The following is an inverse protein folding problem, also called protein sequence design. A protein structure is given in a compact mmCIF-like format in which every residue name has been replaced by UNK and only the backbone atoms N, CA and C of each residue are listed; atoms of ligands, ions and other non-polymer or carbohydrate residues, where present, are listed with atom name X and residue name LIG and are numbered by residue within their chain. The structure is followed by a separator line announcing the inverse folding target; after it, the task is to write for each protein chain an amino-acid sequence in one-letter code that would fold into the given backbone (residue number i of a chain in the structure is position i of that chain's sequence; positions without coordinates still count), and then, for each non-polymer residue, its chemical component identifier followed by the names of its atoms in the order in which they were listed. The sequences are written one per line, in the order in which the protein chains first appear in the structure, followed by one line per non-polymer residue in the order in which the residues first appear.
data_IF_730033507905
#
_entry.id   IF_730033507905
#
_cell.length_a   1.000
_cell.length_b   1.000
_cell.length_c   1.000
_cell.angle_alpha   90.00
_cell.angle_beta   90.00
_cell.angle_gamma   90.00
#
_symmetry.space_group_name_H-M   'P 1'
#
loop_
_entity.id
_entity.type
_entity.pdbx_description
1 polymer ?
#
# COMPACT_ATOMS: atom_id res chain seq x y z
N UNK A 1 -28.02 -40.98 -40.20
CA UNK A 1 -26.84 -42.08 -40.52
C UNK A 1 -25.56 -41.02 -39.57
N UNK A 2 -25.41 -41.60 -38.17
CA UNK A 2 -25.85 -43.23 -37.66
C UNK A 2 -25.88 -42.55 -36.01
N UNK A 3 -26.54 -42.81 -35.58
CA UNK A 3 -26.58 -42.80 -33.61
C UNK A 3 -25.11 -43.98 -33.28
N UNK A 4 -25.15 -43.12 -31.97
CA UNK A 4 -24.35 -44.03 -30.94
C UNK A 4 -24.93 -43.59 -29.96
N UNK A 5 -25.33 -44.48 -29.08
CA UNK A 5 -26.14 -44.84 -27.90
C UNK A 5 -25.09 -44.22 -26.38
N UNK A 6 -25.59 -44.09 -25.85
CA UNK A 6 -25.53 -43.99 -24.46
C UNK A 6 -25.42 -45.27 -23.81
N UNK A 7 -24.68 -45.39 -22.25
CA UNK A 7 -25.17 -46.51 -21.58
C UNK A 7 -25.52 -46.07 -20.17
N UNK A 8 -26.71 -46.21 -19.79
CA UNK A 8 -27.35 -46.19 -18.50
C UNK A 8 -26.16 -47.19 -17.27
N UNK A 9 -25.75 -46.70 -16.32
CA UNK A 9 -25.48 -47.37 -15.04
C UNK A 9 -25.94 -46.89 -13.64
N UNK A 10 -27.56 -47.06 -13.33
CA UNK A 10 -27.70 -48.26 -12.21
C UNK A 10 -27.22 -47.05 -10.83
N UNK A 11 -28.10 -46.55 -10.23
CA UNK A 11 -27.75 -46.29 -8.96
C UNK A 11 -27.85 -47.52 -8.09
N UNK A 12 -27.46 -47.95 -6.88
CA UNK A 12 -28.09 -48.66 -5.46
C UNK A 12 -28.52 -47.12 -4.39
N UNK A 13 -29.89 -47.74 -4.50
CA UNK A 13 -30.33 -47.19 -3.06
C UNK A 13 -29.87 -47.97 -1.94
N UNK A 14 -29.18 -47.01 -0.45
CA UNK A 14 -29.30 -47.62 0.59
C UNK A 14 -29.59 -46.55 1.58
N UNK A 15 -30.84 -46.82 1.96
CA UNK A 15 -31.89 -45.92 3.15
C UNK A 15 -31.10 -46.11 4.13
N UNK A 16 -31.35 -45.41 5.41
CA UNK A 16 -31.27 -45.28 6.73
C UNK A 16 -30.01 -44.63 7.44
N UNK A 17 -30.06 -43.32 7.72
CA UNK A 17 -30.58 -43.19 8.98
C UNK A 17 -30.70 -41.18 9.43
N UNK A 18 -31.90 -40.76 9.39
CA UNK A 18 -32.25 -39.67 10.06
C UNK A 18 -31.18 -39.24 11.21
N UNK A 19 -30.62 -38.03 10.90
CA UNK A 19 -30.38 -37.18 12.52
C UNK A 19 -30.64 -35.69 11.45
N UNK A 20 -32.12 -35.15 12.19
CA UNK A 20 -32.40 -33.81 12.00
C UNK A 20 -31.33 -32.95 12.78
N UNK A 21 -30.51 -32.16 12.42
CA UNK A 21 -30.19 -30.97 12.74
C UNK A 21 -31.11 -29.96 12.71
N UNK A 22 -32.38 -29.61 13.33
CA UNK A 22 -32.68 -28.61 13.25
C UNK A 22 -31.79 -27.46 13.50
N UNK A 23 -31.33 -26.81 12.52
CA UNK A 23 -30.84 -25.56 12.43
C UNK A 23 -31.99 -24.61 12.71
N UNK A 24 -32.66 -24.13 14.03
CA UNK A 24 -33.33 -23.25 14.41
C UNK A 24 -32.59 -21.79 14.05
N UNK A 25 -33.25 -21.02 13.27
CA UNK A 25 -33.19 -19.73 12.80
C UNK A 25 -33.42 -18.89 13.80
N UNK A 26 -32.96 -18.60 14.73
CA UNK A 26 -33.24 -17.66 15.75
C UNK A 26 -33.02 -15.92 14.70
N UNK A 27 -34.48 -15.49 14.98
CA UNK A 27 -35.01 -14.69 14.16
C UNK A 27 -34.65 -13.43 15.34
N UNK A 28 -33.18 -12.77 15.77
CA UNK A 28 -33.06 -11.61 15.78
C UNK A 28 -33.71 -10.23 15.79
N UNK A 29 -34.48 -9.59 16.70
CA UNK A 29 -34.78 -8.62 16.33
C UNK A 29 -33.96 -7.14 16.29
N UNK A 30 -34.00 -6.22 15.77
CA UNK A 30 -33.06 -5.35 15.82
C UNK A 30 -32.78 -4.64 17.01
N UNK A 31 -33.68 -4.68 17.76
CA UNK A 31 -33.28 -4.51 19.40
C UNK A 31 -32.36 -5.56 20.02
N UNK A 32 -32.48 -6.51 20.11
CA UNK A 32 -32.09 -7.95 20.47
C UNK A 32 -30.58 -7.47 19.73
N UNK A 33 -30.19 -7.86 18.90
CA UNK A 33 -28.92 -7.73 17.77
C UNK A 33 -28.06 -6.26 18.54
N UNK A 34 -28.56 -5.30 18.70
CA UNK A 34 -28.18 -3.99 19.14
C UNK A 34 -27.72 -4.30 20.58
N UNK A 35 -28.73 -4.74 21.43
CA UNK A 35 -28.33 -5.51 22.58
C UNK A 35 -26.80 -6.55 22.90
N UNK A 36 -26.92 -7.48 21.74
CA UNK A 36 -26.02 -8.28 21.63
C UNK A 36 -24.81 -7.66 21.49
N UNK A 37 -24.44 -6.83 20.34
CA UNK A 37 -23.75 -5.87 19.92
C UNK A 37 -23.22 -4.91 21.23
N UNK A 38 -23.62 -4.48 22.30
CA UNK A 38 -23.59 -3.48 23.17
C UNK A 38 -23.25 -4.42 24.61
N UNK A 39 -23.50 -5.50 24.84
CA UNK A 39 -23.32 -6.58 25.67
C UNK A 39 -21.65 -7.31 25.30
N UNK A 40 -21.45 -7.47 23.53
CA UNK A 40 -20.70 -7.98 24.04
C UNK A 40 -19.28 -6.09 23.69
N UNK A 41 -19.37 -5.50 23.33
CA UNK A 41 -18.39 -4.16 23.65
C UNK A 41 -18.44 -3.84 25.21
N UNK A 42 -19.60 -4.33 26.23
CA UNK A 42 -19.04 -4.37 27.62
C UNK A 42 -18.38 -5.06 27.56
N UNK A 43 -18.43 -6.55 27.51
CA UNK A 43 -16.94 -7.83 27.41
C UNK A 43 -16.09 -7.56 27.52
N UNK A 44 -16.16 -6.48 26.50
CA UNK A 44 -14.22 -6.63 25.84
C UNK A 44 -13.80 -5.35 26.95
N UNK A 45 -14.57 -4.97 27.79
CA UNK A 45 -14.03 -3.70 28.58
C UNK A 45 -14.08 -4.58 30.27
N UNK A 46 -14.28 -5.48 30.40
CA UNK A 46 -14.53 -5.95 31.29
C UNK A 46 -12.59 -5.87 31.96
N UNK A 47 -12.01 -5.79 32.94
CA UNK A 47 -10.34 -5.74 32.83
C UNK A 47 -10.44 -6.80 33.69
N UNK A 48 -9.45 -8.20 33.55
CA UNK A 48 -9.03 -9.36 34.44
C UNK A 48 -8.17 -10.04 34.27
N UNK A 49 -8.72 -10.96 33.36
CA UNK A 49 -8.79 -12.39 33.01
C UNK A 49 -8.50 -12.91 31.34
N UNK A 50 -8.15 -12.06 30.11
CA UNK A 50 -7.72 -12.68 28.89
C UNK A 50 -6.79 -11.72 28.33
N UNK A 51 -6.54 -11.16 29.64
CA UNK A 51 -5.20 -10.15 29.11
C UNK A 51 -3.75 -10.76 28.89
N UNK A 52 -3.44 -12.31 28.88
CA UNK A 52 -2.12 -12.36 28.75
C UNK A 52 -2.14 -12.53 26.94
N UNK A 53 -1.09 -11.45 26.87
CA UNK A 53 -0.41 -11.36 25.88
C UNK A 53 -1.19 -10.61 24.63
N UNK A 54 -1.91 -9.83 24.99
CA UNK A 54 -1.27 -8.76 23.69
C UNK A 54 -0.28 -8.00 23.77
N UNK A 55 1.02 -8.04 23.03
CA UNK A 55 1.66 -7.33 23.25
C UNK A 55 1.04 -5.79 23.18
N UNK A 56 2.06 -5.26 24.57
CA UNK A 56 1.33 -3.93 24.90
C UNK A 56 1.40 -2.61 23.27
N UNK A 57 0.13 -2.49 23.16
CA UNK A 57 0.24 -1.66 22.65
C UNK A 57 0.11 -0.29 23.23
N UNK A 58 1.29 -0.07 23.78
CA UNK A 58 0.85 1.62 24.34
C UNK A 58 0.85 2.36 23.50
N UNK A 59 -0.70 2.74 24.06
CA UNK A 59 -0.98 3.92 23.91
C UNK A 59 -1.76 3.88 22.30
N UNK A 60 -2.66 3.56 22.14
CA UNK A 60 -4.14 4.14 21.15
C UNK A 60 -4.64 5.48 21.55
N UNK A 61 -4.16 5.29 23.45
CA UNK A 61 -4.71 7.07 24.15
C UNK A 61 -4.13 7.88 24.34
N UNK A 62 -2.68 8.13 23.95
CA UNK A 62 -1.45 8.65 24.00
C UNK A 62 -0.73 9.45 23.10
N UNK A 63 -0.62 10.37 22.93
CA UNK A 63 0.70 10.64 22.10
C UNK A 63 1.84 9.83 22.25
N UNK A 64 1.69 9.04 21.04
CA UNK A 64 2.89 7.61 20.44
C UNK A 64 3.75 8.98 20.15
N UNK A 65 4.80 9.00 21.24
CA UNK A 65 6.01 9.52 20.73
C UNK A 65 7.09 8.67 20.73
N UNK A 66 7.65 7.47 19.51
CA UNK A 66 8.26 6.59 19.75
C UNK A 66 9.62 7.30 20.26
N UNK A 67 9.78 8.77 20.09
CA UNK A 67 11.23 9.06 20.76
C UNK A 67 11.44 9.38 22.15
N UNK A 68 10.53 9.43 23.03
CA UNK A 68 10.39 9.75 24.03
C UNK A 68 9.46 8.28 24.84
N UNK A 69 9.11 7.20 24.04
CA UNK A 69 8.73 6.01 24.81
C UNK A 69 9.74 4.86 24.62
N UNK A 70 10.83 5.23 23.40
CA UNK A 70 11.87 4.59 23.36
C UNK A 70 13.31 4.94 24.59
N UNK A 71 13.33 3.37 25.43
CA UNK A 71 14.64 4.43 26.34
C UNK A 71 15.56 4.95 25.83
N UNK A 72 15.97 5.35 25.17
CA UNK A 72 17.01 6.04 24.47
C UNK A 72 17.56 6.73 25.75
N UNK A 73 19.28 6.17 25.89
CA UNK A 73 19.79 6.64 27.47
C UNK A 73 21.59 7.66 26.43
N UNK A 74 21.45 7.13 25.74
CA UNK A 74 22.91 7.63 24.80
C UNK A 74 22.96 7.25 23.32
N UNK A 75 24.03 7.72 22.92
CA UNK A 75 24.63 7.25 21.60
C UNK A 75 25.19 5.61 21.37
N UNK A 76 25.99 5.21 22.87
CA UNK A 76 26.27 3.61 22.85
C UNK A 76 25.28 3.10 22.80
N UNK A 77 23.84 3.76 23.30
CA UNK A 77 22.76 2.62 23.58
C UNK A 77 22.40 2.23 22.17
N UNK A 78 22.32 3.20 21.18
CA UNK A 78 21.83 3.28 19.66
C UNK A 78 22.80 1.88 19.11
N UNK A 79 24.19 2.23 19.28
CA UNK A 79 25.09 2.19 18.50
C UNK A 79 24.93 0.25 18.86
N UNK A 80 25.03 -0.43 19.88
CA UNK A 80 25.06 -1.43 20.53
C UNK A 80 23.64 -2.24 20.21
N UNK A 81 22.87 -1.28 20.44
CA UNK A 81 21.47 -2.00 20.45
C UNK A 81 20.79 -2.34 19.01
N UNK A 82 21.69 -1.22 17.74
CA UNK A 82 21.02 -1.41 16.71
C UNK A 82 20.74 -3.12 15.82
N UNK A 83 21.72 -3.96 16.28
CA UNK A 83 21.82 -5.42 16.19
C UNK A 83 20.38 -6.48 17.37
N UNK A 84 19.84 -5.62 18.25
CA UNK A 84 19.00 -6.33 18.77
C UNK A 84 17.73 -5.89 18.32
N UNK A 85 16.91 -7.26 18.15
CA UNK A 85 15.57 -6.80 17.69
C UNK A 85 14.33 -8.37 18.03
N UNK A 86 13.25 -7.89 18.14
CA UNK A 86 12.15 -9.21 18.85
C UNK A 86 12.15 -9.47 17.10
N UNK A 87 11.71 -9.10 15.81
CA UNK A 87 11.31 -9.62 14.91
C UNK A 87 11.52 -9.01 13.98
N UNK A 88 11.70 -9.98 12.20
CA UNK A 88 12.00 -8.98 11.00
C UNK A 88 10.23 -9.07 10.57
N UNK A 89 9.78 -8.15 10.15
CA UNK A 89 8.75 -8.11 9.29
C UNK A 89 8.83 -7.43 7.94
N UNK A 90 8.29 -8.77 6.89
CA UNK A 90 8.87 -7.81 5.38
C UNK A 90 7.29 -7.00 5.28
N UNK A 91 8.16 -6.24 4.58
CA UNK A 91 7.42 -5.10 4.05
C UNK A 91 7.89 -4.43 2.59
N UNK A 92 7.10 -3.40 2.70
CA UNK A 92 7.27 -2.09 1.23
C UNK A 92 7.12 -0.84 1.96
N UNK A 93 8.07 -0.20 1.04
CA UNK A 93 7.56 1.26 1.48
C UNK A 93 6.74 1.78 0.27
N UNK A 94 5.91 3.05 0.64
CA UNK A 94 4.72 3.26 0.17
C UNK A 94 5.31 4.76 -0.48
N UNK A 95 6.80 5.02 -0.56
CA UNK A 95 7.00 6.28 -1.59
C UNK A 95 6.14 5.98 -2.87
N UNK A 96 6.00 7.42 -3.63
CA UNK A 96 4.89 7.09 -4.63
C UNK A 96 6.08 7.04 -5.89
N UNK A 97 6.34 4.99 -6.05
CA UNK A 97 6.82 4.63 -6.78
C UNK A 97 6.58 3.31 -7.21
N UNK A 98 6.87 2.69 -7.96
CA UNK A 98 6.64 1.46 -8.96
C UNK A 98 7.33 0.24 -8.59
N UNK A 99 8.73 0.70 -7.76
CA UNK A 99 9.71 -0.52 -7.63
C UNK A 99 9.38 -1.76 -7.31
N UNK A 100 8.41 -2.06 -6.66
CA UNK A 100 8.33 -3.17 -5.83
C UNK A 100 9.06 -3.59 -4.67
N UNK A 101 9.46 -2.61 -4.21
CA UNK A 101 11.07 -2.76 -3.54
C UNK A 101 10.28 -3.45 -2.19
N UNK A 102 10.99 -4.74 -1.44
CA UNK A 102 10.66 -5.56 -0.92
C UNK A 102 11.94 -4.93 0.63
N UNK A 103 11.50 -5.25 1.60
CA UNK A 103 12.31 -4.55 2.70
C UNK A 103 12.11 -5.67 4.00
N UNK A 104 13.05 -6.04 4.72
CA UNK A 104 12.91 -6.36 6.01
C UNK A 104 13.53 -5.39 7.27
N UNK A 105 11.96 -5.61 7.93
CA UNK A 105 12.03 -4.04 8.63
C UNK A 105 12.21 -5.06 10.41
N UNK A 106 13.19 -4.44 10.75
CA UNK A 106 13.65 -4.90 11.87
C UNK A 106 13.15 -3.93 13.03
N UNK A 107 12.43 -4.57 14.24
CA UNK A 107 11.55 -4.23 15.01
C UNK A 107 11.79 -4.48 16.58
N UNK A 108 12.40 -3.72 16.94
CA UNK A 108 12.21 -3.93 18.42
C UNK A 108 11.01 -3.41 19.65
N UNK A 109 10.57 -3.96 20.46
CA UNK A 109 9.66 -3.07 21.27
C UNK A 109 8.71 -2.40 20.43
N UNK A 110 8.06 -2.81 19.51
CA UNK A 110 6.87 -2.30 18.84
C UNK A 110 7.46 -1.27 18.03
N UNK A 111 9.07 -0.73 18.16
CA UNK A 111 9.82 0.19 17.16
C UNK A 111 10.31 -0.39 15.96
N UNK A 112 10.20 0.39 14.72
CA UNK A 112 11.13 -0.15 13.60
C UNK A 112 12.57 0.46 14.13
N UNK A 113 13.56 -0.30 14.02
CA UNK A 113 14.91 -0.01 14.54
C UNK A 113 15.84 0.31 12.74
N UNK A 114 15.30 -0.33 12.14
CA UNK A 114 16.19 -0.35 10.87
C UNK A 114 15.56 -1.34 9.80
N UNK A 115 15.68 -0.80 8.33
CA UNK A 115 15.26 -1.68 7.30
C UNK A 115 16.80 -2.14 6.51
N UNK A 116 16.15 -3.38 6.01
CA UNK A 116 17.32 -4.13 5.23
C UNK A 116 16.23 -4.68 4.01
N UNK A 117 17.08 -4.41 2.43
CA UNK A 117 16.63 -5.07 1.38
C UNK A 117 16.44 -6.67 1.43
N UNK A 118 15.47 -6.60 0.90
CA UNK A 118 15.26 -8.34 1.10
C UNK A 118 15.84 -8.59 -0.07
N UNK A 119 16.45 -9.49 -0.20
CA UNK A 119 17.53 -9.88 -1.80
C UNK A 119 17.21 -11.48 -1.52
N UNK A 120 15.74 -11.71 -1.79
CA UNK A 120 15.10 -13.23 -1.48
C UNK A 120 14.16 -13.50 -2.73
N UNK A 121 13.93 -12.51 -3.76
CA UNK A 121 13.40 -12.72 -4.34
C UNK A 121 13.88 -14.10 -5.45
N UNK A 122 12.82 -15.16 -6.02
CA UNK A 122 13.12 -15.95 -6.38
C UNK A 122 14.19 -15.83 -8.10
N UNK A 123 14.89 -16.44 -8.50
CA UNK A 123 15.45 -15.99 -9.73
C UNK A 123 14.53 -17.19 -10.62
N UNK A 124 13.99 -16.62 -11.71
CA UNK A 124 12.63 -16.83 -12.36
C UNK A 124 13.67 -17.88 -13.83
N UNK A 125 14.47 -16.92 -14.52
CA UNK A 125 15.61 -17.38 -15.14
C UNK A 125 16.66 -16.93 -15.31
N UNK A 126 17.74 -18.11 -15.69
CA UNK A 126 19.38 -18.08 -14.79
C UNK A 126 20.21 -17.27 -16.54
N UNK A 127 19.31 -17.26 -17.06
CA UNK A 127 19.74 -16.03 -18.41
C UNK A 127 19.77 -14.80 -18.15
N UNK A 128 18.90 -14.17 -17.48
CA UNK A 128 18.33 -12.72 -17.09
C UNK A 128 19.48 -12.32 -15.89
N UNK A 129 19.75 -11.12 -15.59
CA UNK A 129 20.44 -10.56 -14.36
C UNK A 129 19.09 -10.85 -12.82
N UNK A 130 19.91 -11.02 -11.77
CA UNK A 130 19.26 -11.07 -10.59
C UNK A 130 18.52 -9.81 -10.60
N UNK A 131 16.70 -10.02 -10.14
CA UNK A 131 15.91 -9.00 -9.69
C UNK A 131 17.03 -8.88 -8.00
N UNK A 132 17.65 -9.56 -7.35
CA UNK A 132 18.07 -8.83 -6.06
C UNK A 132 19.41 -7.94 -6.34
N UNK A 133 19.45 -7.07 -5.34
CA UNK A 133 18.50 -6.47 -4.34
C UNK A 133 17.36 -5.39 -4.89
N UNK A 134 16.12 -5.70 -4.52
CA UNK A 134 14.98 -4.86 -4.91
C UNK A 134 15.30 -3.65 -3.85
N UNK A 135 15.67 -2.90 -4.15
CA UNK A 135 15.39 -1.16 -3.14
C UNK A 135 16.02 -0.11 -3.50
N UNK A 136 16.28 0.93 -3.00
CA UNK A 136 16.65 2.02 -3.35
C UNK A 136 16.89 2.92 -1.76
N UNK A 137 18.01 3.99 -1.82
CA UNK A 137 18.17 4.47 -0.92
C UNK A 137 16.84 5.05 -0.25
N UNK A 138 15.72 5.54 -0.69
CA UNK A 138 14.37 6.04 -0.17
C UNK A 138 14.11 5.21 0.78
N UNK A 139 14.05 4.05 0.64
CA UNK A 139 13.71 2.91 1.09
C UNK A 139 14.87 2.20 2.60
N UNK A 140 15.84 2.49 2.25
CA UNK A 140 17.23 2.28 3.05
C UNK A 140 16.79 3.19 4.42
N UNK A 141 15.99 4.11 4.04
CA UNK A 141 16.62 5.33 5.51
C UNK A 141 14.72 5.65 5.62
N UNK A 142 13.65 5.00 5.54
CA UNK A 142 12.33 4.85 5.86
C UNK A 142 12.06 4.93 7.33
N UNK A 143 12.71 4.08 8.38
CA UNK A 143 12.66 4.57 9.12
C UNK A 143 13.19 5.51 10.14
N UNK A 144 14.01 6.33 9.22
CA UNK A 144 13.99 8.42 9.83
C UNK A 144 13.37 8.74 9.64
N UNK A 145 12.82 8.56 7.92
CA UNK A 145 11.32 9.08 8.06
C UNK A 145 10.29 9.14 8.48
N UNK A 146 9.61 7.84 9.12
CA UNK A 146 8.72 7.63 9.94
C UNK A 146 8.89 8.47 11.41
N UNK A 147 10.00 8.42 11.64
CA UNK A 147 10.33 8.71 13.06
C UNK A 147 11.14 10.11 12.82
N UNK A 148 11.19 10.96 11.97
CA UNK A 148 11.59 12.04 11.77
C UNK A 148 11.12 13.47 12.43
N UNK A 149 11.80 14.40 12.79
CA UNK A 149 11.27 15.66 13.47
C UNK A 149 10.25 16.58 12.81
N UNK A 150 10.16 16.27 11.45
CA UNK A 150 9.08 16.77 10.57
C UNK A 150 8.04 16.04 10.36
N UNK A 151 7.81 14.71 10.53
CA UNK A 151 6.48 13.61 10.83
C UNK A 151 5.81 14.54 11.38
N UNK A 152 4.38 14.87 10.58
CA UNK A 152 3.20 15.00 11.63
C UNK A 152 2.71 14.35 12.78
N UNK A 153 2.45 15.01 14.03
CA UNK A 153 1.88 14.17 14.97
C UNK A 153 0.10 13.94 14.87
N UNK A 154 -0.10 15.47 14.65
CA UNK A 154 -1.30 15.47 14.74
C UNK A 154 -1.98 16.39 13.27
N UNK A 155 -3.19 16.31 13.76
CA UNK A 155 -4.01 17.27 12.63
C UNK A 155 -3.56 18.65 12.12
N UNK A 156 -3.74 19.08 11.41
CA UNK A 156 -3.35 20.71 11.31
C UNK A 156 -4.33 21.33 10.15
N UNK A 157 -5.38 22.29 10.76
CA UNK A 157 -6.04 23.05 10.35
C UNK A 157 -5.42 24.70 9.98
N UNK A 158 -5.30 24.88 8.76
CA UNK A 158 -4.84 26.10 7.85
C UNK A 158 -5.68 27.16 8.37
N UNK A 159 -4.82 28.31 9.31
CA UNK A 159 -4.87 29.70 9.78
C UNK A 159 -5.44 30.93 9.33
N UNK A 160 -4.01 30.83 8.33
CA UNK A 160 -4.25 31.75 7.47
C UNK A 160 -4.32 31.72 6.07
N UNK A 161 -4.28 32.53 5.03
CA UNK A 161 -4.08 32.55 3.46
C UNK A 161 -3.23 31.43 2.72
N UNK A 162 -4.28 31.16 1.56
CA UNK A 162 -3.81 30.23 1.05
C UNK A 162 -2.03 30.86 0.57
N UNK A 163 -0.77 29.98 0.67
CA UNK A 163 0.54 30.24 0.89
C UNK A 163 1.17 30.60 1.87
N UNK A 164 0.90 31.37 2.64
CA UNK A 164 1.42 31.91 3.92
C UNK A 164 2.00 30.49 4.63
N UNK A 165 1.76 29.12 4.96
CA UNK A 165 2.23 28.16 5.49
C UNK A 165 1.67 28.25 7.32
N UNK A 166 0.41 29.26 7.44
CA UNK A 166 0.25 29.07 8.67
C UNK A 166 -0.72 27.97 9.04
N UNK A 167 0.07 27.31 10.53
CA UNK A 167 -1.32 25.95 10.53
C UNK A 167 -1.50 25.89 12.11
N UNK A 168 -2.24 25.51 12.25
CA UNK A 168 -2.93 25.43 14.02
C UNK A 168 -3.11 23.62 14.48
N UNK A 169 -2.59 23.04 15.26
CA UNK A 169 -2.43 22.08 15.42
C UNK A 169 -3.82 21.66 16.14
N UNK A 170 -4.74 20.61 15.73
CA UNK A 170 -5.95 20.48 16.44
C UNK A 170 -6.07 18.79 16.86
N UNK A 171 -7.65 18.45 17.69
CA UNK A 171 -7.31 17.02 17.85
C UNK A 171 -8.03 16.52 16.56
N UNK A 172 -8.08 15.09 16.94
CA UNK A 172 -8.48 14.38 15.66
C UNK A 172 -10.24 14.36 15.55
N UNK A 173 -10.97 14.81 16.63
CA UNK A 173 -12.55 15.52 16.98
C UNK A 173 -12.53 16.36 16.22
N UNK A 174 -11.94 17.50 16.43
CA UNK A 174 -12.16 18.83 16.07
C UNK A 174 -11.60 18.70 14.98
N UNK A 175 -10.67 18.01 13.74
CA UNK A 175 -10.37 17.60 12.59
C UNK A 175 -11.53 16.65 11.99
N UNK A 176 -11.91 15.72 12.22
CA UNK A 176 -13.14 15.52 11.68
C UNK A 176 -14.80 16.24 11.98
N UNK A 177 -14.77 17.10 13.23
CA UNK A 177 -15.90 17.76 12.76
C UNK A 177 -15.78 19.27 11.92
N UNK A 178 -14.66 19.61 11.69
CA UNK A 178 -14.50 20.47 10.57
C UNK A 178 -14.19 20.15 8.98
N UNK A 179 -14.12 18.68 8.77
CA UNK A 179 -14.32 17.76 7.82
C UNK A 179 -15.75 17.58 7.48
N UNK A 180 -16.02 17.01 8.39
CA UNK A 180 -17.81 16.57 8.52
C UNK A 180 -18.90 17.95 7.92
N UNK A 181 -18.65 18.74 8.59
CA UNK A 181 -19.68 20.23 8.47
C UNK A 181 -19.18 20.81 6.80
N UNK A 182 -17.76 20.54 6.20
CA UNK A 182 -17.46 21.14 5.57
C UNK A 182 -17.90 20.04 4.45
N UNK A 183 -18.00 19.04 4.56
CA UNK A 183 -18.58 17.52 3.48
C UNK A 183 -20.06 17.93 3.36
N UNK A 184 -20.71 18.33 4.51
CA UNK A 184 -22.01 18.42 4.70
C UNK A 184 -22.64 19.41 3.96
N UNK A 185 -22.04 20.64 4.18
CA UNK A 185 -22.78 21.90 3.56
C UNK A 185 -22.53 21.95 2.13
N UNK A 186 -21.08 21.48 1.38
CA UNK A 186 -21.65 20.75 -0.20
C UNK A 186 -22.33 20.28 -0.46
N UNK A 187 -22.44 19.24 0.22
CA UNK A 187 -23.87 18.33 -0.23
C UNK A 187 -25.14 18.62 -0.05
N UNK A 188 -25.21 19.30 0.80
CA UNK A 188 -26.23 20.45 1.20
C UNK A 188 -26.87 21.85 0.25
N UNK A 189 -25.99 22.54 -0.58
CA UNK A 189 -25.71 23.24 -1.21
C UNK A 189 -25.48 23.11 -2.54
N UNK A 190 -24.79 22.11 -3.04
CA UNK A 190 -24.45 21.21 -4.44
C UNK A 190 -24.39 20.43 -4.84
N UNK A 191 -25.01 19.64 -3.91
CA UNK A 191 -25.12 17.63 -4.34
C UNK A 191 -23.44 17.34 -3.65
N UNK A 192 -23.55 15.87 -3.55
CA UNK A 192 -22.49 15.10 -3.23
C UNK A 192 -21.45 14.94 -4.07
N UNK A 193 -21.87 15.24 -5.43
CA UNK A 193 -21.02 15.30 -6.59
C UNK A 193 -19.66 15.62 -6.92
N UNK A 194 -20.32 17.14 -6.41
CA UNK A 194 -19.44 18.60 -5.77
C UNK A 194 -18.41 17.90 -5.10
N UNK A 195 -17.88 16.62 -4.28
CA UNK A 195 -17.10 16.44 -3.42
C UNK A 195 -16.04 15.41 -3.90
N UNK A 196 -14.98 15.58 -4.33
CA UNK A 196 -13.83 14.96 -5.31
C UNK A 196 -12.95 14.61 -4.21
N UNK A 197 -12.42 13.42 -4.41
CA UNK A 197 -11.70 12.04 -3.89
C UNK A 197 -10.77 12.00 -4.43
N UNK A 198 -9.34 12.18 -4.72
CA UNK A 198 -8.42 11.69 -5.19
C UNK A 198 -7.56 10.35 -4.19
N UNK A 199 -7.54 9.40 -4.41
CA UNK A 199 -6.68 8.49 -4.37
C UNK A 199 -5.07 7.55 -4.58
N UNK A 200 -4.44 7.61 -3.61
CA UNK A 200 -3.00 6.67 -4.31
C UNK A 200 -2.99 5.62 -4.50
N UNK A 201 -1.96 5.28 -5.44
CA UNK A 201 -1.67 3.86 -6.60
C UNK A 201 -2.24 2.76 -5.69
N UNK A 202 -2.95 1.92 -5.72
CA UNK A 202 -3.60 0.65 -5.26
C UNK A 202 -2.87 -0.27 -4.63
N UNK A 203 -1.67 -0.10 -5.95
CA UNK A 203 -0.08 -1.30 -5.66
C UNK A 203 0.37 -0.90 -4.36
N UNK A 204 0.71 0.17 -3.66
CA UNK A 204 1.07 0.43 -2.91
C UNK A 204 0.38 -0.05 -1.21
N UNK A 205 -0.93 0.58 -1.35
CA UNK A 205 -1.47 0.56 -0.31
C UNK A 205 -3.26 -0.34 -0.39
N UNK A 206 -3.77 -1.31 -1.09
CA UNK A 206 -4.87 -1.85 -1.15
C UNK A 206 -6.46 -1.22 -0.08
N UNK A 207 -5.45 -1.50 1.11
CA UNK A 207 -6.57 -1.19 2.57
C UNK A 207 -6.75 0.31 2.25
N UNK A 208 -5.74 0.92 1.83
CA UNK A 208 -6.20 2.70 2.20
C UNK A 208 -6.46 2.89 0.76
N UNK A 209 -6.51 2.49 -0.34
CA UNK A 209 -7.27 2.89 -1.75
C UNK A 209 -8.94 2.67 -1.21
N UNK A 210 -8.88 1.26 -0.60
CA UNK A 210 -10.66 0.42 -0.63
C UNK A 210 -11.29 1.83 0.27
N UNK A 211 -10.47 2.01 1.53
CA UNK A 211 -10.89 2.51 2.84
C UNK A 211 -11.46 4.26 2.10
N UNK A 212 -10.90 4.73 1.04
CA UNK A 212 -10.74 6.52 0.57
C UNK A 212 -12.36 5.88 -0.36
N UNK A 213 -12.20 4.83 -1.07
CA UNK A 213 -12.94 4.77 -2.09
C UNK A 213 -14.41 4.23 -1.52
N UNK A 214 -14.43 3.72 -0.77
CA UNK A 214 -15.68 3.27 0.27
C UNK A 214 -16.32 4.37 0.62
N UNK A 215 -16.23 5.31 1.66
CA UNK A 215 -16.03 6.81 1.83
C UNK A 215 -16.63 7.50 1.18
N UNK A 216 -15.99 7.76 0.00
CA UNK A 216 -16.71 8.43 -1.28
C UNK A 216 -17.61 7.66 -1.80
N UNK A 217 -18.17 6.88 -2.39
CA UNK A 217 -18.81 6.09 -2.75
C UNK A 217 -20.34 6.16 -1.66
N UNK A 218 -19.96 6.17 -0.30
CA UNK A 218 -21.00 5.99 0.78
C UNK A 218 -21.99 7.29 0.48
N UNK A 219 -20.83 8.69 0.39
CA UNK A 219 -21.71 9.81 0.80
C UNK A 219 -22.11 10.42 -0.59
N UNK A 220 -21.96 9.74 -2.16
CA UNK A 220 -21.97 9.85 -3.32
C UNK A 220 -21.35 10.85 -3.71
N UNK A 221 -19.88 10.84 -3.66
CA UNK A 221 -18.61 11.70 -4.43
C UNK A 221 -18.15 11.34 -4.98
N UNK A 222 -17.36 12.14 -6.11
CA UNK A 222 -17.21 11.81 -7.17
C UNK A 222 -15.18 10.81 -6.69
N UNK A 223 -15.41 9.92 -7.08
CA UNK A 223 -13.93 9.10 -7.13
C UNK A 223 -13.28 9.11 -8.42
N UNK A 224 -11.83 10.21 -7.86
CA UNK A 224 -11.07 9.58 -9.36
C UNK A 224 -9.88 8.94 -8.57
N UNK A 225 -9.51 8.02 -9.60
CA UNK A 225 -8.14 7.00 -9.32
C UNK A 225 -7.15 8.22 -9.73
N UNK A 226 -6.07 7.64 -8.73
CA UNK A 226 -4.28 8.35 -9.62
C UNK A 226 -4.46 8.30 -11.11
N UNK A 227 -4.72 7.05 -11.75
CA UNK A 227 -4.47 6.63 -13.09
C UNK A 227 -5.38 8.00 -13.88
N UNK A 228 -6.35 7.65 -13.21
CA UNK A 228 -7.50 9.08 -14.14
C UNK A 228 -7.12 10.90 -14.06
N UNK A 229 -6.23 10.85 -12.93
CA UNK A 229 -6.08 12.21 -12.99
C UNK A 229 -4.44 12.31 -13.47
N UNK A 230 -3.84 11.56 -13.29
CA UNK A 230 -2.39 11.27 -14.11
C UNK A 230 -2.25 11.03 -15.78
N UNK A 231 -3.62 10.34 -16.29
CA UNK A 231 -3.13 9.88 -17.09
C UNK A 231 -2.27 8.87 -17.66
N UNK A 232 -2.02 8.12 -16.29
CA UNK A 232 -0.96 6.79 -16.45
C UNK A 232 -1.05 5.95 -17.42
N UNK A 233 -2.73 6.23 -17.70
CA UNK A 233 -2.96 4.59 -18.48
C UNK A 233 -2.79 4.99 -19.69
N UNK A 234 -2.31 4.63 -20.68
CA UNK A 234 -1.69 5.08 -21.84
C UNK A 234 -2.97 4.84 -22.89
N UNK A 235 -3.71 5.86 -23.05
CA UNK A 235 -4.60 5.38 -24.07
C UNK A 235 -4.37 4.77 -25.66
N UNK A 236 -2.55 4.97 -26.45
CA UNK A 236 -2.27 4.28 -26.94
C UNK A 236 -2.40 2.87 -27.17
N UNK A 237 -2.16 2.76 -25.84
CA UNK A 237 -1.78 0.80 -25.71
C UNK A 237 -3.63 0.41 -26.22
N UNK A 238 -4.27 0.54 -25.35
CA UNK A 238 -5.70 -0.08 -25.66
C UNK A 238 -6.54 0.20 -27.33
N UNK A 239 -6.02 1.74 -27.65
CA UNK A 239 -6.23 1.26 -29.07
C UNK A 239 -5.34 0.81 -30.20
N UNK A 240 -4.47 0.12 -29.55
CA UNK A 240 -2.97 -0.53 -30.27
C UNK A 240 -3.31 -2.16 -30.37
N UNK A 241 -3.53 -2.29 -28.75
CA UNK A 241 -3.43 -3.73 -28.32
C UNK A 241 -4.17 -4.70 -28.17
N UNK A 242 -5.76 -3.44 -27.78
CA UNK A 242 -6.68 -3.79 -26.74
C UNK A 242 -6.44 -4.39 -25.76
N UNK A 243 -5.90 -4.15 -24.87
CA UNK A 243 -5.24 -4.18 -23.72
C UNK A 243 -4.82 -2.92 -22.86
N UNK A 244 -4.89 -2.65 -22.04
CA UNK A 244 -4.53 -1.36 -20.90
C UNK A 244 -2.74 -1.68 -20.46
N UNK A 245 -2.71 -2.86 -20.41
CA UNK A 245 -1.28 -3.33 -19.48
C UNK A 245 -1.07 -4.16 -20.77
N UNK A 246 -0.14 -4.11 -21.75
CA UNK A 246 0.84 -5.45 -22.20
C UNK A 246 2.06 -4.90 -21.50
N UNK A 247 2.65 -4.44 -21.19
CA UNK A 247 3.96 -4.33 -20.87
C UNK A 247 5.28 -5.64 -20.73
N UNK A 248 5.83 -5.73 -21.44
CA UNK A 248 6.91 -6.55 -20.99
C UNK A 248 7.11 -6.59 -19.42
N UNK A 249 8.20 -7.57 -18.53
CA UNK A 249 8.64 -7.59 -17.52
C UNK A 249 9.95 -6.68 -17.63
N UNK A 250 10.67 -5.77 -16.61
CA UNK A 250 11.49 -5.10 -16.70
C UNK A 250 13.13 -5.48 -17.00
N UNK A 251 12.84 -7.13 -16.45
CA UNK A 251 13.91 -7.57 -16.72
C UNK A 251 13.86 -8.16 -18.65
N UNK A 252 12.93 -8.10 -19.20
CA UNK A 252 13.42 -8.60 -20.80
C UNK A 252 13.80 -6.81 -21.28
N UNK A 253 14.07 -6.15 -20.80
CA UNK A 253 14.80 -5.04 -21.19
C UNK A 253 16.04 -5.55 -21.51
N UNK A 254 16.83 -6.45 -20.90
CA UNK A 254 18.02 -6.78 -20.90
C UNK A 254 18.42 -7.62 -22.42
N UNK A 255 17.21 -8.28 -22.93
CA UNK A 255 17.11 -8.97 -23.77
C UNK A 255 17.46 -7.61 -25.26
N UNK A 256 17.03 -6.67 -24.88
CA UNK A 256 16.96 -5.89 -26.14
C UNK A 256 18.28 -5.02 -26.74
N UNK A 257 18.47 -5.29 -27.71
CA UNK A 257 19.40 -4.56 -28.46
C UNK A 257 19.52 -3.12 -29.02
N UNK A 258 18.17 -2.28 -28.35
CA UNK A 258 17.94 -1.02 -28.34
C UNK A 258 16.86 -1.19 -27.51
N UNK A 259 17.01 0.66 -26.57
CA UNK A 259 16.10 0.76 -25.75
C UNK A 259 15.82 2.37 -26.18
N UNK A 260 14.87 2.63 -26.03
CA UNK A 260 14.73 4.08 -26.19
C UNK A 260 13.92 4.67 -25.18
N UNK A 261 14.35 5.73 -24.35
CA UNK A 261 13.48 6.51 -23.37
C UNK A 261 12.97 7.78 -24.05
N UNK A 262 11.48 7.52 -24.14
CA UNK A 262 10.31 8.78 -24.33
C UNK A 262 10.20 9.52 -22.68
N UNK A 263 10.61 10.40 -22.86
CA UNK A 263 10.30 11.35 -21.49
C UNK A 263 10.39 10.54 -20.76
N UNK A 264 11.26 9.43 -19.93
CA UNK A 264 11.46 8.57 -19.33
C UNK A 264 12.77 9.09 -18.31
N UNK A 265 13.02 8.73 -17.06
CA UNK A 265 13.95 9.18 -16.23
C UNK A 265 13.84 7.76 -15.45
N UNK A 266 14.68 6.42 -15.63
CA UNK A 266 14.34 5.27 -15.76
C UNK A 266 15.39 5.05 -14.23
N UNK A 267 16.03 5.85 -14.30
CA UNK A 267 17.41 5.96 -13.16
C UNK A 267 16.36 6.14 -12.09
N UNK A 268 15.44 7.26 -11.58
CA UNK A 268 15.36 7.64 -10.98
C UNK A 268 13.81 6.90 -10.59
N UNK A 269 12.97 6.71 -11.36
CA UNK A 269 11.66 6.83 -11.28
C UNK A 269 11.20 5.19 -11.85
N UNK A 270 12.10 4.23 -11.91
CA UNK A 270 12.66 2.78 -11.87
C UNK A 270 13.90 2.52 -11.19
N UNK A 271 13.70 2.72 -10.09
CA UNK A 271 16.16 2.41 -9.65
C UNK A 271 15.98 0.60 -9.62
N UNK A 272 15.23 -0.13 -9.15
CA UNK A 272 15.23 -1.58 -8.48
C UNK A 272 15.38 -2.15 -10.23
N UNK A 273 14.83 -1.61 -11.19
CA UNK A 273 14.93 -2.33 -12.26
C UNK A 273 15.49 -1.34 -13.93
N UNK A 274 15.91 -0.60 -13.31
CA UNK A 274 16.87 0.16 -14.03
C UNK A 274 17.93 -0.85 -14.76
N UNK A 275 18.85 -1.06 -13.82
CA UNK A 275 20.05 -2.20 -13.58
C UNK A 275 19.82 -3.24 -14.98
N UNK A 276 18.59 -3.76 -15.63
CA UNK A 276 18.53 -4.54 -16.61
C UNK A 276 18.65 -3.50 -17.82
N UNK A 277 18.66 -2.57 -17.88
CA UNK A 277 18.60 -2.15 -19.06
C UNK A 277 20.46 -1.32 -19.22
N UNK A 278 20.66 -1.37 -18.09
CA UNK A 278 22.36 -0.72 -17.90
C UNK A 278 23.17 -1.99 -18.34
N UNK A 279 23.24 -3.22 -17.97
CA UNK A 279 23.58 -4.45 -17.90
C UNK A 279 23.24 -4.79 -18.94
N UNK A 280 21.72 -4.20 -20.03
CA UNK A 280 21.82 -5.00 -21.39
C UNK A 280 22.90 -3.87 -22.24
N UNK A 281 23.23 -3.03 -21.98
CA UNK A 281 24.22 -1.81 -22.34
C UNK A 281 25.64 -2.41 -22.35
N UNK A 282 25.89 -2.60 -21.09
CA UNK A 282 27.42 -3.41 -20.95
C UNK A 282 26.88 -4.57 -21.91
N UNK A 283 26.40 -5.43 -22.36
CA UNK A 283 25.96 -6.55 -23.25
C UNK A 283 25.66 -5.80 -24.99
N UNK A 284 26.21 -4.77 -25.12
CA UNK A 284 26.04 -4.51 -26.34
C UNK A 284 24.96 -3.63 -27.11
N UNK A 285 23.95 -3.57 -25.95
CA UNK A 285 22.67 -2.77 -26.28
C UNK A 285 22.94 -1.17 -26.22
N UNK A 286 22.28 -0.65 -27.23
CA UNK A 286 22.15 0.73 -27.11
C UNK A 286 21.30 1.49 -26.40
N UNK A 287 21.29 2.42 -25.84
CA UNK A 287 20.13 3.26 -25.49
C UNK A 287 19.85 5.03 -25.70
N UNK A 288 18.54 5.37 -26.37
CA UNK A 288 18.38 6.51 -26.73
C UNK A 288 17.58 7.16 -25.66
N UNK A 289 17.68 8.32 -25.44
CA UNK A 289 17.23 9.39 -24.46
C UNK A 289 15.76 10.73 -25.07
N UNK A 290 15.09 10.59 -25.41
CA UNK A 290 14.44 11.53 -26.23
C UNK A 290 13.48 12.16 -25.03
N UNK A 291 14.32 13.43 -24.35
CA UNK A 291 14.19 14.37 -23.04
C UNK A 291 13.70 15.56 -23.28
N UNK A 292 12.87 16.38 -22.65
CA UNK A 292 12.69 17.95 -22.56
C UNK A 292 14.26 18.01 -21.68
N UNK A 293 14.69 17.32 -20.75
CA UNK A 293 15.72 17.93 -19.50
C UNK A 293 16.72 17.01 -19.82
N UNK A 294 17.82 17.19 -19.13
CA UNK A 294 18.96 15.92 -19.45
C UNK A 294 18.91 16.02 -17.97
N UNK A 295 18.21 14.75 -17.60
CA UNK A 295 18.41 13.70 -16.55
C UNK A 295 19.27 13.07 -16.62
N UNK A 296 19.26 11.89 -15.63
CA UNK A 296 19.95 11.26 -14.64
C UNK A 296 19.96 9.78 -15.97
N UNK A 297 19.34 9.53 -16.32
CA UNK A 297 18.98 8.39 -17.97
C UNK A 297 19.91 9.37 -19.10
N UNK A 298 19.70 10.15 -19.28
CA UNK A 298 20.39 10.68 -20.38
C UNK A 298 22.34 10.86 -20.29
N UNK A 299 22.69 10.87 -19.10
CA UNK A 299 23.51 10.46 -18.87
C UNK A 299 24.60 9.15 -19.06
N UNK A 300 23.32 7.76 -19.29
CA UNK A 300 23.83 6.41 -19.99
C UNK A 300 23.25 6.12 -21.20
N UNK A 301 22.49 7.01 -21.59
CA UNK A 301 22.48 7.45 -23.24
C UNK A 301 23.74 7.54 -23.96
N UNK A 302 23.45 6.24 -25.16
CA UNK A 302 24.28 6.78 -25.97
C UNK A 302 24.19 8.03 -27.52
N UNK A 303 23.01 8.00 -27.18
CA UNK A 303 22.01 9.15 -28.35
C UNK A 303 21.08 9.80 -27.27
#
# INVERSE_FOLDING_TARGET
MDDVEKPDQIIPDQSDSETEAQTRKVKLSRRQFLTATAASSILALLPGCLRKQAPNLIGLQGEFDPLRTYPYRSWEDLYRNQWKWDKVVRSTHSANCTGSCSWNVFVRDGIMIREEQAADFPRINEDLPDYNPRGCQKGGCFVEYVYGAQRLKRPLIRVGERGEGKWREVSWNEAYEYIADRLLDNIYNYGPDTNTFFSVIPAMSPVSFSGGARFAHHIGGVFCSFYDWYCDLPPGEPLTWGVQTEACECADWFNSKYIVLWGSNISQTRIPDAHFAYEARYNGAKIVAISPDFNSSCMHADL
#
